data_IF_385500437326
#
_entry.id   IF_385500437326
#
_cell.length_a   1.000
_cell.length_b   1.000
_cell.length_c   1.000
_cell.angle_alpha   90.00
_cell.angle_beta   90.00
_cell.angle_gamma   90.00
#
_symmetry.space_group_name_H-M   'P 1'
#
loop_
_entity.id
_entity.type
_entity.pdbx_description
1 polymer ?
#
# COMPACT_ATOMS: atom_id res chain seq x y z
N UNK A 1 2.88 -16.33 0.81
CA UNK A 1 2.45 -16.15 -0.34
C UNK A 1 2.53 -15.17 -0.96
N UNK A 2 2.15 -15.28 -2.81
CA UNK A 2 2.93 -14.58 -3.71
C UNK A 2 1.79 -13.29 -3.31
N UNK A 3 0.49 -13.43 -3.46
CA UNK A 3 -0.57 -12.28 -3.63
C UNK A 3 -0.28 -11.63 -2.40
N UNK A 4 0.67 -11.73 -1.16
CA UNK A 4 0.85 -10.59 -0.30
C UNK A 4 2.22 -10.03 -1.07
N UNK A 5 2.85 -10.72 -1.05
CA UNK A 5 3.80 -9.92 -1.55
C UNK A 5 3.59 -9.19 -3.09
N UNK A 6 2.86 -8.92 -3.92
CA UNK A 6 2.51 -8.05 -4.64
C UNK A 6 1.76 -7.06 -4.08
N UNK A 7 1.56 -7.26 -2.80
CA UNK A 7 0.53 -5.79 -2.09
C UNK A 7 2.10 -4.94 -1.59
N UNK A 8 3.84 -5.56 -2.15
CA UNK A 8 4.05 -4.58 -1.22
C UNK A 8 4.89 -3.18 -2.71
N UNK A 9 4.51 -2.16 -2.24
CA UNK A 9 5.66 -1.17 -2.74
C UNK A 9 7.52 -1.25 -2.83
N UNK A 10 7.62 -1.08 -3.79
CA UNK A 10 9.16 -0.83 -3.90
C UNK A 10 10.01 0.61 -3.53
N UNK A 11 9.26 1.81 -3.76
CA UNK A 11 9.04 3.04 -3.19
C UNK A 11 8.96 3.03 -1.28
N UNK A 12 8.32 2.38 -0.77
CA UNK A 12 7.48 2.17 0.26
C UNK A 12 6.82 3.45 0.68
N UNK A 13 6.60 3.93 2.37
CA UNK A 13 5.66 4.84 2.40
C UNK A 13 6.32 6.28 2.36
N UNK A 14 5.73 7.66 2.38
CA UNK A 14 6.36 8.64 2.43
C UNK A 14 7.42 8.77 3.77
N UNK A 15 8.32 9.25 3.55
CA UNK A 15 9.57 9.46 4.53
C UNK A 15 9.40 8.01 5.18
N UNK A 16 9.27 6.61 5.11
CA UNK A 16 9.19 5.50 5.65
C UNK A 16 9.24 4.92 4.45
N UNK A 17 10.63 4.82 3.81
CA UNK A 17 10.90 3.44 2.89
C UNK A 17 10.99 1.95 3.05
N UNK A 18 11.17 1.75 4.71
CA UNK A 18 11.75 0.50 4.97
C UNK A 18 9.94 -0.29 5.06
N UNK A 19 9.40 0.41 5.05
CA UNK A 19 7.79 0.11 5.69
C UNK A 19 7.21 -0.23 3.75
N UNK A 20 7.19 -0.92 3.31
CA UNK A 20 6.67 -1.59 1.86
C UNK A 20 5.29 -1.86 1.43
N UNK A 21 4.69 -2.69 2.53
CA UNK A 21 3.15 -3.25 2.93
C UNK A 21 2.12 -1.71 2.50
N UNK A 22 1.42 -1.98 1.67
CA UNK A 22 0.53 -1.15 1.42
C UNK A 22 -0.97 -1.05 2.04
N UNK A 23 -0.89 -2.03 2.60
CA UNK A 23 -2.27 -2.25 3.01
C UNK A 23 -2.13 -1.66 4.74
N UNK A 24 -1.19 -2.31 5.73
CA UNK A 24 -0.57 -2.39 6.86
C UNK A 24 0.68 -1.48 6.99
N UNK A 25 0.87 -0.63 7.93
CA UNK A 25 2.10 -0.47 8.75
C UNK A 25 1.43 0.04 9.88
N UNK A 26 3.12 0.04 10.94
CA UNK A 26 2.49 0.71 11.99
C UNK A 26 2.00 2.22 12.13
N UNK A 27 0.92 2.67 12.92
CA UNK A 27 1.11 4.62 12.49
C UNK A 27 2.00 5.61 12.82
N UNK A 28 1.72 6.50 12.76
CA UNK A 28 2.91 7.64 12.85
C UNK A 28 2.86 7.80 14.43
N UNK A 29 1.46 8.41 14.71
CA UNK A 29 0.98 8.74 15.82
C UNK A 29 0.10 8.03 16.64
N UNK A 30 -0.47 6.84 16.36
CA UNK A 30 -0.76 5.75 17.23
C UNK A 30 -0.33 4.70 18.36
N UNK A 31 1.26 5.62 18.27
CA UNK A 31 1.83 4.54 19.39
C UNK A 31 2.08 2.88 19.29
N UNK A 32 2.64 2.47 17.52
CA UNK A 32 2.27 1.56 17.17
C UNK A 32 1.34 0.82 17.15
N UNK A 33 0.17 1.29 17.10
CA UNK A 33 -0.89 0.58 16.51
C UNK A 33 -0.95 0.38 14.98
N UNK A 34 -1.72 -0.76 14.26
CA UNK A 34 -1.59 -1.22 13.04
C UNK A 34 -2.49 0.11 12.38
N UNK A 35 -1.76 1.05 11.61
CA UNK A 35 -2.81 1.68 9.96
C UNK A 35 -2.89 1.05 9.44
N UNK A 36 -4.23 1.68 9.00
CA UNK A 36 -4.69 0.53 7.64
C UNK A 36 -4.17 1.89 6.34
N UNK A 37 -3.99 1.56 5.10
CA UNK A 37 -3.88 2.00 3.86
C UNK A 37 -2.64 3.22 4.00
N UNK A 38 -1.69 3.15 5.25
CA UNK A 38 -0.51 4.01 5.84
C UNK A 38 -0.51 5.32 4.81
N UNK A 39 0.01 4.78 3.35
CA UNK A 39 0.32 5.72 2.33
C UNK A 39 -0.99 6.65 1.83
N UNK A 40 -1.92 6.34 2.16
CA UNK A 40 -3.33 7.10 1.52
C UNK A 40 -3.64 7.84 3.09
N UNK A 41 -3.50 7.64 4.18
CA UNK A 41 -3.98 8.01 4.96
C UNK A 41 -2.64 9.45 5.66
N UNK A 42 -1.52 9.07 5.67
CA UNK A 42 -0.50 9.82 5.80
C UNK A 42 -0.70 11.11 5.07
N UNK A 43 -0.89 10.60 3.84
CA UNK A 43 -0.95 11.46 3.00
C UNK A 43 -2.08 12.61 3.16
N UNK A 44 -2.91 12.22 3.11
CA UNK A 44 -4.28 12.88 3.64
C UNK A 44 -4.51 13.92 4.86
N UNK A 45 -4.34 13.02 5.74
CA UNK A 45 -4.80 13.61 6.93
C UNK A 45 -2.88 14.10 7.98
N UNK A 46 -2.45 13.69 7.73
CA UNK A 46 -1.04 13.89 8.19
C UNK A 46 -0.32 15.22 7.75
N UNK A 47 -0.15 15.37 5.94
CA UNK A 47 0.32 16.07 4.70
C UNK A 47 -0.35 17.00 4.42
N UNK A 48 -1.75 16.56 4.41
CA UNK A 48 -2.27 17.56 3.76
C UNK A 48 -2.47 17.52 2.24
N UNK A 49 -1.82 16.53 1.69
CA UNK A 49 -1.28 16.57 0.00
C UNK A 49 -1.91 15.19 -0.23
N UNK A 50 -3.02 16.17 -1.32
CA UNK A 50 -3.99 14.75 -1.93
C UNK A 50 -3.43 14.47 -3.17
N UNK A 51 -2.30 15.36 -3.90
CA UNK A 51 -1.68 14.69 -4.90
C UNK A 51 -0.70 13.31 -4.54
N UNK A 52 0.02 13.68 -3.47
CA UNK A 52 0.54 12.51 -3.18
C UNK A 52 -0.37 11.55 -2.84
N UNK A 53 -1.25 11.48 -2.08
CA UNK A 53 -2.43 10.60 -1.88
C UNK A 53 -2.84 9.53 -3.29
N UNK A 54 -3.15 10.64 -4.24
CA UNK A 54 -3.86 10.19 -6.02
C UNK A 54 -2.58 9.33 -6.21
N UNK A 55 -1.39 9.46 -6.01
CA UNK A 55 -0.03 8.85 -6.55
C UNK A 55 0.02 7.18 -6.00
N UNK A 56 -0.05 7.52 -4.46
CA UNK A 56 -0.11 5.91 -3.73
C UNK A 56 -1.79 5.23 -4.22
N UNK A 57 -2.51 6.06 -3.98
CA UNK A 57 -3.64 5.06 -4.89
C UNK A 57 -3.91 4.13 -5.75
N UNK A 58 -3.22 5.31 -7.01
CA UNK A 58 -2.98 4.66 -8.69
C UNK A 58 -1.39 3.31 -8.47
N UNK A 59 -0.86 3.36 -7.08
CA UNK A 59 0.29 2.02 -6.81
C UNK A 59 0.09 1.30 -6.41
N UNK A 60 -1.41 1.34 -4.78
CA UNK A 60 -2.30 0.61 -4.73
C UNK A 60 -2.95 -0.13 -5.49
N UNK A 61 -3.78 0.26 -6.12
CA UNK A 61 -4.83 0.08 -7.57
C UNK A 61 -3.98 -0.93 -8.16
N UNK A 62 -2.85 -0.64 -8.47
CA UNK A 62 -2.07 -1.68 -9.50
C UNK A 62 -1.72 -3.15 -8.84
N UNK A 63 -1.20 -2.91 -7.37
CA UNK A 63 -1.03 -3.75 -6.57
C UNK A 63 -2.18 -4.57 -6.18
N UNK A 64 -3.33 -4.30 -6.05
CA UNK A 64 -4.37 -5.16 -6.14
C UNK A 64 -4.93 -5.84 -7.73
N UNK A 65 -4.78 -5.26 -8.54
CA UNK A 65 -4.79 -5.92 -9.86
C UNK A 65 -3.75 -7.26 -10.11
N UNK A 66 -2.70 -6.88 -9.19
CA UNK A 66 -1.14 -7.73 -9.27
C UNK A 66 -1.68 -9.00 -8.41
N UNK A 67 -2.37 -9.15 -7.29
CA UNK A 67 -2.83 -9.67 -6.78
C UNK A 67 -3.87 -10.90 -7.05
N UNK A 68 -5.04 -10.05 -7.47
CA UNK A 68 -5.88 -10.75 -8.35
C UNK A 68 -5.32 -11.55 -9.13
N UNK A 69 -4.55 -11.17 -9.88
CA UNK A 69 -4.39 -12.29 -11.30
C UNK A 69 -3.72 -13.23 -10.97
N UNK A 70 -2.54 -13.29 -9.32
CA UNK A 70 -1.71 -14.33 -8.53
C UNK A 70 -2.91 -15.35 -8.49
N UNK A 71 -3.84 -14.99 -7.45
CA UNK A 71 -4.88 -15.35 -7.24
C UNK A 71 -5.77 -15.97 -8.30
N UNK A 72 -6.28 -15.51 -9.22
CA UNK A 72 -7.27 -16.40 -10.62
C UNK A 72 -6.54 -17.82 -10.79
N UNK A 73 -7.10 -18.67 -10.77
CA UNK A 73 -6.67 -20.14 -11.30
C UNK A 73 -6.39 -19.60 -12.66
N UNK A 74 -4.76 -20.59 -13.35
CA UNK A 74 -4.59 -20.49 -14.57
C UNK A 74 -5.82 -20.23 -15.46
N UNK A 75 -5.79 -19.41 -16.59
CA UNK A 75 -6.40 -19.41 -17.61
C UNK A 75 -5.52 -19.63 -18.82
N UNK A 76 -4.85 -20.91 -18.44
CA UNK A 76 -4.30 -21.65 -19.22
C UNK A 76 -5.23 -22.45 -20.18
N UNK A 77 -5.97 -22.44 -21.23
CA UNK A 77 -6.77 -22.87 -22.02
C UNK A 77 -5.84 -23.15 -23.40
#
# INVERSE_FOLDING_TARGET
MQDERDLLSRAGLPGRPWYRHQIYAPGMDTGYATQRLPGLNDALFLQNDPATAKAYEARLYSSLRAATRTLAPGSDG
#
